data_IF_395694477802
#
_entry.id   IF_395694477802
#
_cell.length_a   1.000
_cell.length_b   1.000
_cell.length_c   1.000
_cell.angle_alpha   90.00
_cell.angle_beta   90.00
_cell.angle_gamma   90.00
#
_symmetry.space_group_name_H-M   'P 1'
#
loop_
_entity.id
_entity.type
_entity.pdbx_description
1 polymer ?
#
# COMPACT_ATOMS: atom_id res chain seq x y z
N UNK A 1 4.60 17.87 -16.24
CA UNK A 1 3.54 17.64 -15.92
C UNK A 1 2.83 17.37 -14.39
N UNK A 2 3.99 17.71 -13.33
CA UNK A 2 3.79 16.99 -12.11
C UNK A 2 2.88 18.60 -11.47
N UNK A 3 3.61 19.56 -12.14
CA UNK A 3 2.80 20.83 -11.61
C UNK A 3 1.65 21.05 -12.57
N UNK A 4 1.38 20.66 -13.53
CA UNK A 4 -0.11 20.71 -14.35
C UNK A 4 -0.63 19.90 -12.89
N UNK A 5 -0.35 18.84 -12.76
CA UNK A 5 -1.26 17.68 -11.84
C UNK A 5 -1.33 18.02 -10.85
N UNK A 6 -0.33 19.00 -10.02
CA UNK A 6 -0.61 19.56 -8.85
C UNK A 6 -1.73 20.66 -8.59
N UNK A 7 -1.31 21.76 -9.91
CA UNK A 7 -2.15 22.67 -9.85
C UNK A 7 -4.27 22.20 -10.41
N UNK A 8 -4.23 21.03 -10.80
CA UNK A 8 -5.54 20.80 -11.29
C UNK A 8 -6.04 20.23 -10.31
N UNK A 9 -5.34 19.51 -9.04
CA UNK A 9 -5.84 18.90 -8.15
C UNK A 9 -5.71 20.03 -6.99
N UNK A 10 -5.07 21.01 -7.18
CA UNK A 10 -5.39 22.86 -5.86
C UNK A 10 -6.17 23.27 -6.50
N UNK A 11 -6.09 23.32 -7.96
CA UNK A 11 -7.36 24.09 -8.15
C UNK A 11 -8.69 23.86 -8.18
N UNK A 12 -9.21 22.52 -7.95
CA UNK A 12 -10.74 21.80 -7.91
C UNK A 12 -10.76 21.64 -6.36
N UNK A 13 -10.20 22.37 -5.96
CA UNK A 13 -10.43 21.96 -4.48
C UNK A 13 -9.37 22.57 -3.58
N UNK A 14 -9.36 23.84 -2.94
CA UNK A 14 -9.01 24.11 -2.05
C UNK A 14 -8.68 22.98 -0.79
N UNK A 15 -8.82 21.70 -1.14
CA UNK A 15 -9.38 20.63 -0.27
C UNK A 15 -8.75 19.25 -1.11
N UNK A 16 -8.83 18.75 -2.37
CA UNK A 16 -8.55 18.10 -3.16
C UNK A 16 -7.01 17.76 -2.88
N UNK A 17 -6.03 17.18 -1.94
CA UNK A 17 -5.13 16.52 -1.97
C UNK A 17 -5.13 15.12 -1.84
N UNK A 18 -5.72 14.58 -2.43
CA UNK A 18 -6.01 12.71 -3.05
C UNK A 18 -4.53 12.61 -2.98
N UNK A 19 -3.30 12.97 -2.31
CA UNK A 19 -2.24 12.91 -1.59
C UNK A 19 -2.00 12.86 -0.30
N UNK A 20 -2.77 13.23 0.21
CA UNK A 20 -3.05 13.07 1.78
C UNK A 20 -4.42 12.71 2.16
N UNK A 21 -4.83 11.93 3.04
CA UNK A 21 -6.15 12.24 3.31
C UNK A 21 -6.48 13.02 4.95
N UNK A 22 -5.02 13.55 5.38
CA UNK A 22 -4.88 14.67 6.19
C UNK A 22 -4.63 15.87 5.16
N UNK A 23 -5.70 17.21 5.63
CA UNK A 23 -5.47 18.03 5.59
C UNK A 23 -4.02 19.22 6.13
N UNK A 24 -3.99 20.26 5.85
CA UNK A 24 -3.10 21.11 6.37
C UNK A 24 -3.09 21.36 7.91
N UNK A 25 -4.19 21.23 7.93
CA UNK A 25 -4.27 22.01 9.40
C UNK A 25 -4.54 20.26 10.48
N UNK A 26 -4.28 19.18 9.66
CA UNK A 26 -4.02 18.22 10.54
C UNK A 26 -5.85 17.57 10.43
N UNK A 27 -6.00 18.02 10.21
CA UNK A 27 -7.53 17.34 9.97
C UNK A 27 -7.95 15.98 8.59
N UNK A 28 -8.82 15.48 8.55
CA UNK A 28 -9.40 14.49 7.52
C UNK A 28 -10.05 15.33 6.38
N UNK A 29 -9.92 15.55 5.23
CA UNK A 29 -10.54 15.43 3.94
C UNK A 29 -12.09 15.22 4.37
N UNK A 30 -13.17 16.05 4.07
CA UNK A 30 -14.28 15.72 4.44
C UNK A 30 -14.79 14.57 3.43
N UNK A 31 -14.69 14.30 2.24
CA UNK A 31 -14.23 13.30 1.20
C UNK A 31 -13.47 11.92 1.65
N UNK A 32 -12.93 11.81 3.08
CA UNK A 32 -11.97 10.73 3.55
C UNK A 32 -12.50 9.62 3.73
N UNK A 33 -12.51 8.54 3.12
CA UNK A 33 -13.81 7.42 3.21
C UNK A 33 -12.91 6.95 4.70
N UNK A 34 -13.79 6.23 5.43
CA UNK A 34 -13.69 5.75 7.14
C UNK A 34 -12.43 4.46 6.90
N UNK A 35 -11.94 3.84 7.84
CA UNK A 35 -11.46 2.63 7.87
C UNK A 35 -12.51 1.15 7.61
N UNK A 36 -13.47 1.71 7.99
CA UNK A 36 -14.82 0.71 8.11
C UNK A 36 -15.20 0.35 6.83
N UNK A 37 -15.30 1.69 5.99
CA UNK A 37 -16.05 1.73 4.69
C UNK A 37 -15.08 1.06 3.82
N UNK A 38 -13.41 1.24 3.95
CA UNK A 38 -12.40 1.01 3.04
C UNK A 38 -11.97 -0.52 3.58
N UNK A 39 -12.25 -1.40 4.80
CA UNK A 39 -12.89 -2.98 4.67
C UNK A 39 -13.88 -3.43 3.99
N UNK A 40 -14.92 -2.89 4.12
CA UNK A 40 -16.04 -3.61 3.38
C UNK A 40 -16.03 -3.68 2.20
N UNK A 41 -15.25 -2.12 1.47
CA UNK A 41 -15.08 -1.90 0.44
C UNK A 41 -14.38 -3.26 -0.38
N UNK A 42 -13.71 -3.71 0.18
CA UNK A 42 -12.34 -4.45 -0.24
C UNK A 42 -12.81 -6.30 0.45
N UNK A 43 -13.59 -6.16 1.02
CA UNK A 43 -14.19 -7.41 1.29
C UNK A 43 -15.22 -7.32 0.15
N UNK A 44 -15.96 -7.11 0.18
CA UNK A 44 -17.31 -7.03 -1.18
C UNK A 44 -16.53 -7.54 -2.24
N UNK A 45 -15.67 -6.51 -3.22
CA UNK A 45 -14.78 -6.75 -4.48
C UNK A 45 -14.29 -8.17 -4.51
N UNK A 46 -13.49 -8.25 -3.18
CA UNK A 46 -12.94 -9.75 -2.90
C UNK A 46 -13.72 -10.78 -2.93
N UNK A 47 -15.01 -11.12 -2.49
CA UNK A 47 -15.80 -11.98 -2.50
C UNK A 47 -16.50 -12.42 -4.01
N UNK A 48 -16.89 -11.52 -4.82
CA UNK A 48 -17.13 -11.03 -6.25
C UNK A 48 -16.00 -12.10 -6.82
N UNK A 49 -14.86 -11.25 -6.57
CA UNK A 49 -13.66 -11.89 -7.15
C UNK A 49 -12.79 -13.57 -7.55
N UNK A 50 -13.28 -13.83 -5.63
CA UNK A 50 -12.93 -14.86 -5.67
C UNK A 50 -13.43 -16.06 -5.78
N UNK A 51 -14.69 -16.11 -5.97
CA UNK A 51 -15.80 -16.82 -6.31
C UNK A 51 -15.61 -17.19 -8.35
N UNK A 52 -15.27 -15.91 -8.92
CA UNK A 52 -15.20 -16.07 -10.07
C UNK A 52 -14.28 -15.48 -11.03
N UNK A 53 -13.02 -14.38 -10.57
CA UNK A 53 -12.55 -13.66 -11.68
C UNK A 53 -10.99 -14.22 -11.37
N UNK A 54 -10.37 -15.18 -10.33
CA UNK A 54 -9.12 -15.89 -9.84
C UNK A 54 -8.40 -16.17 -11.04
N UNK A 55 -7.31 -15.43 -11.54
CA UNK A 55 -6.95 -16.01 -12.92
C UNK A 55 -7.26 -15.31 -14.49
N UNK A 56 -8.54 -14.89 -14.09
CA UNK A 56 -9.21 -14.25 -15.81
C UNK A 56 -9.03 -12.66 -15.05
N UNK A 57 -9.17 -12.05 -14.19
CA UNK A 57 -8.72 -10.85 -14.14
C UNK A 57 -7.86 -10.69 -13.06
N UNK A 58 -6.63 -9.34 -13.20
CA UNK A 58 -5.73 -9.24 -12.09
C UNK A 58 -6.63 -8.14 -11.28
N UNK A 59 -6.58 -8.26 -9.90
CA UNK A 59 -6.91 -7.28 -8.86
C UNK A 59 -5.38 -6.79 -8.27
N UNK A 60 -4.45 -5.79 -8.42
CA UNK A 60 -3.31 -5.59 -8.11
C UNK A 60 -3.14 -5.81 -6.85
N UNK A 61 -3.98 -5.22 -5.95
CA UNK A 61 -4.36 -5.46 -4.43
C UNK A 61 -4.29 -7.17 -3.86
N UNK A 62 -5.18 -7.82 -4.26
CA UNK A 62 -5.61 -9.08 -3.92
C UNK A 62 -4.25 -9.98 -4.67
N UNK A 63 -3.74 -10.10 -5.80
CA UNK A 63 -2.41 -10.74 -6.40
C UNK A 63 -1.52 -10.60 -5.51
N UNK A 64 -0.99 -9.01 -5.03
CA UNK A 64 0.03 -8.59 -4.40
C UNK A 64 -0.37 -9.00 -2.63
N UNK A 65 -1.46 -9.48 -2.18
CA UNK A 65 -2.02 -9.52 -0.80
C UNK A 65 -1.38 -11.84 -1.26
N UNK A 66 -1.31 -12.13 -2.31
CA UNK A 66 -1.30 -13.53 -2.45
C UNK A 66 0.54 -13.87 -2.56
N UNK A 67 0.70 -12.90 -3.16
CA UNK A 67 2.29 -13.02 -3.42
C UNK A 67 2.81 -12.86 -1.73
N UNK A 68 2.60 -12.27 -0.57
CA UNK A 68 2.92 -11.52 0.43
C UNK A 68 2.41 -13.24 1.09
N UNK A 69 1.54 -13.37 0.95
CA UNK A 69 1.20 -14.92 1.51
C UNK A 69 1.99 -16.24 1.37
N UNK A 70 2.94 -16.11 0.00
CA UNK A 70 3.08 -17.04 -0.58
C UNK A 70 4.61 -16.82 -0.54
N UNK A 71 5.15 -15.90 0.06
CA UNK A 71 7.00 -15.45 0.50
C UNK A 71 7.41 -14.66 -0.45
N UNK A 72 6.46 -13.88 -1.71
CA UNK A 72 7.05 -13.58 -2.91
C UNK A 72 6.74 -11.75 -2.58
N UNK A 73 7.51 -11.14 -3.36
CA UNK A 73 7.58 -9.90 -3.78
C UNK A 73 6.27 -9.61 -3.98
N UNK A 74 5.15 -8.58 -3.89
CA UNK A 74 4.05 -8.16 -4.08
C UNK A 74 4.64 -6.93 -5.31
N UNK A 75 3.27 -6.89 -5.99
CA UNK A 75 3.50 -5.76 -6.98
C UNK A 75 3.15 -4.55 -6.33
N UNK A 76 2.67 -4.12 -5.66
CA UNK A 76 2.53 -2.73 -5.18
C UNK A 76 3.65 -2.32 -3.96
N UNK A 77 4.19 -1.61 -3.88
CA UNK A 77 4.86 -0.75 -3.04
C UNK A 77 4.45 -0.57 -1.65
N UNK A 78 3.23 0.00 -1.90
CA UNK A 78 2.52 -0.34 -0.53
C UNK A 78 2.37 -1.15 0.57
N UNK A 79 2.10 -2.77 -0.17
CA UNK A 79 1.67 -3.64 0.65
C UNK A 79 3.84 -4.68 0.43
N UNK A 80 4.85 -3.76 0.03
CA UNK A 80 5.98 -4.52 0.10
C UNK A 80 6.42 -3.91 1.91
N UNK A 81 7.77 -4.39 2.26
CA UNK A 81 8.42 -4.56 3.53
C UNK A 81 8.93 -3.13 3.33
N UNK A 82 9.78 -2.65 2.32
CA UNK A 82 11.04 -1.43 2.14
C UNK A 82 10.12 -1.10 0.39
N UNK A 83 9.92 0.51 0.77
CA UNK A 83 9.66 1.16 -0.37
C UNK A 83 11.19 0.98 -1.60
N UNK A 84 10.28 1.20 -2.54
CA UNK A 84 11.57 0.12 -3.59
C UNK A 84 12.26 1.58 -4.66
N UNK A 85 12.24 1.67 -5.61
CA UNK A 85 12.92 2.87 -6.38
C UNK A 85 11.86 3.34 -7.50
N UNK A 86 11.06 3.87 -7.17
CA UNK A 86 9.78 4.59 -7.62
C UNK A 86 9.91 6.25 -7.42
N UNK A 87 11.19 6.79 -7.50
CA UNK A 87 11.49 7.86 -7.62
C UNK A 87 10.62 8.90 -8.64
N UNK A 88 10.28 9.91 -8.42
CA UNK A 88 10.15 11.10 -9.25
C UNK A 88 10.83 12.07 -9.53
N UNK A 89 10.88 12.35 -10.71
CA UNK A 89 11.35 13.84 -11.01
C UNK A 89 10.12 15.02 -11.64
N UNK A 90 10.63 15.88 -11.21
CA UNK A 90 10.18 17.45 -11.20
C UNK A 90 10.78 17.99 -12.22
N UNK A 91 9.94 19.23 -13.08
CA UNK A 91 10.42 19.57 -14.54
C UNK A 91 11.05 20.82 -14.40
N UNK A 92 12.20 20.81 -13.09
CA UNK A 92 12.98 21.71 -13.24
C UNK A 92 14.25 20.63 -13.07
N UNK A 93 14.12 19.18 -12.74
CA UNK A 93 15.16 18.34 -12.96
C UNK A 93 15.85 17.78 -11.54
N UNK A 94 14.72 18.44 -10.37
CA UNK A 94 14.94 17.49 -9.22
C UNK A 94 14.44 16.66 -9.26
N UNK A 95 14.73 15.30 -8.36
CA UNK A 95 14.48 14.38 -7.78
C UNK A 95 14.55 13.82 -6.24
N UNK A 96 13.11 12.98 -6.30
CA UNK A 96 12.90 12.86 -5.24
C UNK A 96 12.53 11.23 -4.97
N UNK A 97 12.78 10.96 -3.73
CA UNK A 97 12.70 9.25 -3.56
C UNK A 97 10.94 8.56 -3.74
N UNK A 98 10.14 9.38 -3.87
CA UNK A 98 9.26 8.61 -4.19
C UNK A 98 7.69 9.76 -4.49
N UNK A 99 7.22 9.75 -5.55
CA UNK A 99 5.78 10.47 -5.62
C UNK A 99 4.91 11.40 -4.89
N UNK A 100 4.58 10.44 -3.62
CA UNK A 100 4.18 11.04 -2.55
C UNK A 100 4.90 11.61 -1.56
N UNK A 101 6.45 11.71 -2.21
CA UNK A 101 6.85 12.16 -0.78
C UNK A 101 7.93 12.98 -1.66
N UNK A 102 6.94 14.53 -2.45
CA UNK A 102 8.05 15.43 -3.15
C UNK A 102 7.71 16.79 -2.19
N UNK A 103 9.07 16.48 -1.33
CA UNK A 103 9.36 17.61 -0.14
C UNK A 103 11.14 17.82 -0.46
N UNK A 104 11.24 18.83 -0.02
CA UNK A 104 13.02 19.13 0.21
C UNK A 104 13.75 18.21 1.06
N UNK A 105 13.24 17.28 2.10
CA UNK A 105 13.57 16.03 3.07
C UNK A 105 14.12 15.10 2.13
N UNK A 106 13.40 14.84 0.95
CA UNK A 106 13.36 13.74 0.08
C UNK A 106 14.00 14.01 -1.30
N UNK A 107 14.34 15.14 -0.84
CA UNK A 107 15.46 15.26 -2.45
C UNK A 107 16.87 14.54 -2.76
N UNK A 108 16.72 13.83 -3.59
CA UNK A 108 17.74 13.17 -3.97
C UNK A 108 18.74 13.74 -4.86
N UNK A 109 18.69 14.65 -5.37
CA UNK A 109 19.71 15.24 -5.89
C UNK A 109 18.41 16.35 -7.91
N UNK A 110 19.70 16.28 -8.51
CA UNK A 110 19.16 16.69 -9.46
C UNK A 110 20.11 16.12 -10.97
N UNK A 111 19.05 15.80 -11.87
CA UNK A 111 19.81 15.49 -13.10
C UNK A 111 21.13 15.83 -13.89
N UNK A 112 20.87 16.97 -13.79
CA UNK A 112 22.06 18.41 -14.27
C UNK A 112 23.41 18.04 -13.64
N UNK A 113 23.36 17.24 -12.37
CA UNK A 113 24.51 17.26 -11.25
C UNK A 113 24.80 15.90 -11.02
N UNK A 114 23.56 15.05 -10.88
CA UNK A 114 23.77 13.68 -10.30
C UNK A 114 23.15 12.79 -11.54
N UNK A 115 23.94 11.52 -11.84
CA UNK A 115 23.17 10.55 -12.58
C UNK A 115 22.16 9.80 -11.80
N UNK A 116 20.85 9.19 -12.47
CA UNK A 116 19.46 8.69 -11.81
C UNK A 116 20.64 7.55 -11.24
N UNK A 117 21.14 6.44 -11.31
CA UNK A 117 22.09 5.39 -11.09
C UNK A 117 22.58 6.24 -9.72
N UNK A 118 23.49 7.32 -9.55
CA UNK A 118 23.75 7.47 -8.32
C UNK A 118 22.70 7.65 -7.11
N UNK A 119 21.50 8.68 -7.77
CA UNK A 119 20.49 8.90 -6.51
C UNK A 119 19.51 7.91 -6.66
N UNK A 120 19.01 7.09 -7.17
CA UNK A 120 18.39 5.77 -6.89
C UNK A 120 18.74 4.67 -6.27
N UNK A 121 20.17 4.49 -6.18
CA UNK A 121 21.15 3.56 -5.50
C UNK A 121 21.95 3.97 -4.43
N UNK A 122 21.71 5.32 -4.29
CA UNK A 122 22.52 6.24 -2.87
C UNK A 122 21.83 5.84 -1.26
N UNK A 123 22.99 6.18 -0.33
CA UNK A 123 22.36 6.60 0.94
C UNK A 123 20.97 6.74 1.39
N UNK A 124 20.63 7.82 0.50
CA UNK A 124 19.22 8.82 0.97
C UNK A 124 18.32 7.48 0.38
N UNK A 125 17.90 7.29 -0.42
CA UNK A 125 16.77 6.36 -1.26
C UNK A 125 17.43 4.67 -0.71
N UNK A 126 18.19 4.48 -0.18
CA UNK A 126 18.22 3.28 0.96
C UNK A 126 17.50 3.16 2.31
N UNK A 127 17.96 4.58 2.80
CA UNK A 127 17.62 5.12 3.95
C UNK A 127 16.29 5.48 3.86
N UNK A 128 15.53 6.14 2.89
CA UNK A 128 14.05 6.17 2.52
C UNK A 128 13.67 4.72 2.33
N UNK A 129 13.64 3.70 1.84
CA UNK A 129 13.68 2.90 1.72
C UNK A 129 13.30 1.61 2.80
N UNK A 130 14.03 1.63 3.37
CA UNK A 130 13.87 0.90 4.89
C UNK A 130 13.16 2.10 6.06
N UNK A 131 12.81 2.75 6.28
CA UNK A 131 12.41 3.95 6.75
C UNK A 131 11.02 3.47 7.19
N UNK A 132 10.45 2.97 5.43
CA UNK A 132 9.01 2.22 5.72
C UNK A 132 8.85 1.29 6.93
N UNK A 133 9.91 -0.16 6.81
CA UNK A 133 9.27 -1.01 8.37
C UNK A 133 10.17 -0.34 9.44
N UNK A 134 11.01 0.59 9.55
CA UNK A 134 11.47 0.91 10.86
C UNK A 134 11.01 1.56 11.18
N UNK A 135 9.87 2.37 11.06
CA UNK A 135 9.31 3.33 12.14
C UNK A 135 8.08 3.11 12.13
N UNK A 136 7.58 1.56 11.97
CA UNK A 136 6.45 0.59 12.29
C UNK A 136 6.45 0.69 14.09
N UNK A 137 5.09 0.87 14.46
CA UNK A 137 4.52 0.66 16.02
C UNK A 137 5.00 -0.45 16.24
N UNK A 138 5.18 -0.82 17.69
CA UNK A 138 4.60 -2.30 18.22
C UNK A 138 3.42 -2.73 17.94
N UNK A 139 2.93 -1.89 17.76
CA UNK A 139 0.92 -2.23 17.14
C UNK A 139 1.19 -3.25 16.18
N UNK A 140 2.19 -2.49 15.10
CA UNK A 140 2.70 -3.33 13.90
C UNK A 140 2.75 -4.60 13.68
N UNK A 141 4.23 -4.19 14.18
CA UNK A 141 5.35 -5.36 14.16
C UNK A 141 4.50 -6.45 15.21
N UNK A 142 3.31 -6.63 16.30
CA UNK A 142 2.96 -7.42 17.33
C UNK A 142 1.84 -8.07 16.16
N UNK A 143 1.23 -7.46 14.86
CA UNK A 143 -0.19 -7.89 14.03
C UNK A 143 0.10 -9.23 13.68
N UNK A 144 -0.89 -10.24 13.53
CA UNK A 144 -0.96 -11.52 12.40
C UNK A 144 -0.94 -10.96 11.37
N UNK A 145 -1.24 -9.84 10.56
CA UNK A 145 -1.03 -9.56 9.27
C UNK A 145 0.02 -8.32 8.76
N UNK A 146 1.04 -8.52 9.98
CA UNK A 146 2.22 -7.99 9.52
C UNK A 146 2.60 -8.00 8.40
N UNK A 147 3.01 -9.79 7.80
CA UNK A 147 3.72 -10.33 6.87
C UNK A 147 3.26 -9.52 5.64
N UNK A 148 1.78 -9.25 5.40
CA UNK A 148 1.01 -9.07 4.58
C UNK A 148 0.95 -7.22 3.97
N UNK A 149 1.04 -6.96 5.35
CA UNK A 149 0.83 -5.13 5.61
C UNK A 149 1.48 -4.49 5.34
N UNK A 150 2.61 -5.26 6.41
CA UNK A 150 4.13 -4.25 6.16
C UNK A 150 3.48 -2.48 6.42
N UNK A 151 2.16 -2.01 7.29
CA UNK A 151 2.01 -0.81 7.62
C UNK A 151 1.36 -0.30 6.27
N UNK A 152 1.67 -0.59 5.43
CA UNK A 152 1.07 0.01 3.93
C UNK A 152 1.84 1.19 3.76
N UNK A 153 1.37 1.96 3.03
CA UNK A 153 2.38 3.18 2.59
C UNK A 153 2.59 3.95 3.84
N UNK A 154 4.02 4.64 4.03
CA UNK A 154 4.20 5.58 4.93
C UNK A 154 3.30 6.91 4.98
N UNK A 155 3.08 7.25 3.82
CA UNK A 155 2.03 9.01 3.52
C UNK A 155 0.94 8.76 4.45
N UNK A 156 0.26 7.38 4.56
CA UNK A 156 -1.32 7.44 5.21
C UNK A 156 -0.95 7.15 6.72
N UNK A 157 0.64 7.15 7.16
CA UNK A 157 0.82 6.88 8.95
C UNK A 157 0.77 7.93 10.07
N UNK A 158 -0.13 8.60 9.99
CA UNK A 158 -0.54 9.65 10.87
C UNK A 158 -1.39 9.83 12.18
N UNK A 159 -1.62 8.43 12.49
CA UNK A 159 -2.40 8.13 13.82
C UNK A 159 -1.64 7.89 14.70
N UNK A 160 -1.98 7.68 16.08
CA UNK A 160 -1.47 6.91 16.88
C UNK A 160 -1.70 5.46 17.27
N UNK A 161 -0.94 4.37 17.84
CA UNK A 161 -1.28 3.47 18.10
C UNK A 161 -1.98 3.51 19.01
N UNK A 162 -2.58 2.32 19.66
CA UNK A 162 -3.03 2.02 20.99
C UNK A 162 -2.39 2.29 21.98
N UNK A 163 -1.11 2.17 21.74
CA UNK A 163 -0.18 2.67 23.04
C UNK A 163 0.21 3.76 22.44
N UNK A 164 -0.23 4.53 22.43
CA UNK A 164 0.14 6.06 21.73
C UNK A 164 1.39 6.73 20.86
N UNK A 165 2.09 5.55 20.20
CA UNK A 165 3.23 5.70 19.72
C UNK A 165 2.69 6.28 18.27
N UNK A 166 3.21 6.83 17.46
CA UNK A 166 2.60 7.54 16.43
C UNK A 166 3.40 6.20 14.93
N UNK A 167 2.64 6.46 13.69
CA UNK A 167 3.15 6.24 12.40
C UNK A 167 2.01 4.98 12.31
N UNK A 168 0.99 4.69 13.04
CA UNK A 168 -0.62 3.53 12.70
C UNK A 168 -0.80 4.26 11.15
N UNK A 169 -1.37 3.43 10.40
CA UNK A 169 -1.95 3.69 9.07
C UNK A 169 -3.36 4.34 9.81
N UNK A 170 -4.09 5.08 8.97
CA UNK A 170 -5.05 5.54 8.93
C UNK A 170 -6.18 4.89 8.58
N UNK A 171 -6.07 3.77 7.68
CA UNK A 171 -6.83 2.83 7.41
C UNK A 171 -7.00 1.69 7.75
N UNK A 172 -5.84 1.03 8.97
CA UNK A 172 -5.35 0.05 9.75
C UNK A 172 -6.49 -0.83 9.88
N UNK A 173 -7.33 -0.75 10.69
CA UNK A 173 -8.98 -1.78 10.89
C UNK A 173 -9.31 -1.53 9.86
N UNK A 174 -9.68 -1.13 8.50
CA UNK A 174 -9.97 -1.60 7.45
C UNK A 174 -9.11 -2.49 6.70
N UNK A 175 -7.59 -2.48 6.43
CA UNK A 175 -6.57 -3.67 6.45
C UNK A 175 -6.52 -4.72 7.17
N UNK A 176 -6.68 -4.41 8.02
CA UNK A 176 -7.34 -5.84 9.24
C UNK A 176 -8.07 -6.47 9.24
N UNK A 177 -9.70 -6.06 8.98
CA UNK A 177 -10.48 -6.08 8.61
C UNK A 177 -10.66 -7.15 7.35
N UNK A 178 -9.83 -6.60 6.44
CA UNK A 178 -9.46 -7.59 4.51
C UNK A 178 -8.69 -8.70 5.19
N UNK A 179 -7.82 -8.31 5.68
CA UNK A 179 -6.61 -9.63 5.49
C UNK A 179 -7.23 -10.52 6.68
N UNK A 180 -8.03 -10.12 7.31
CA UNK A 180 -8.77 -11.35 8.81
C UNK A 180 -9.86 -11.95 7.65
N UNK A 181 -10.26 -11.51 6.41
CA UNK A 181 -11.66 -12.01 5.65
C UNK A 181 -10.91 -12.92 4.80
N UNK A 182 -10.30 -12.50 3.95
CA UNK A 182 -9.14 -13.01 3.08
C UNK A 182 -8.33 -14.24 3.14
N UNK A 183 -8.18 -14.48 4.65
CA UNK A 183 -6.83 -15.16 4.95
C UNK A 183 -7.45 -16.81 5.04
N UNK A 184 -8.41 -16.88 4.45
CA UNK A 184 -8.97 -18.78 4.49
C UNK A 184 -8.80 -18.47 3.12
N UNK A 185 -8.54 -18.20 2.07
CA UNK A 185 -8.57 -17.90 0.97
C UNK A 185 -7.48 -17.97 0.35
N UNK A 186 -6.85 -16.86 0.92
CA UNK A 186 -5.23 -16.96 0.89
C UNK A 186 -4.41 -17.85 1.22
N UNK A 187 -4.88 -18.39 2.42
CA UNK A 187 -4.45 -19.89 2.75
C UNK A 187 -4.70 -21.00 2.13
N UNK A 188 -5.89 -21.10 0.99
CA UNK A 188 -6.11 -22.37 -0.04
C UNK A 188 -5.43 -22.42 -0.84
N UNK A 189 -5.14 -20.54 -1.60
CA UNK A 189 -4.55 -20.07 -3.04
C UNK A 189 -3.02 -20.82 -2.76
N UNK A 190 -2.64 -20.87 -1.46
CA UNK A 190 -1.14 -20.93 -1.02
C UNK A 190 -0.56 -22.49 -0.96
N UNK A 191 -1.80 -23.12 -0.23
CA UNK A 191 -1.53 -24.91 -0.36
C UNK A 191 -1.83 -25.02 -2.07
N UNK A 192 -2.40 -24.31 -2.88
CA UNK A 192 -2.45 -24.79 -4.16
C UNK A 192 -1.29 -24.51 -4.79
N UNK A 193 -0.45 -23.54 -4.73
CA UNK A 193 0.51 -22.55 -5.51
C UNK A 193 1.64 -23.32 -4.65
N UNK A 194 2.16 -23.75 -3.43
CA UNK A 194 2.89 -24.41 -3.22
C UNK A 194 3.33 -26.08 -3.62
N UNK A 195 1.95 -26.72 -3.66
CA UNK A 195 1.62 -28.12 -4.54
C UNK A 195 1.75 -27.85 -6.21
N UNK A 196 2.10 -26.49 -6.91
CA UNK A 196 2.22 -26.83 -8.13
C UNK A 196 0.76 -26.89 -9.11
N UNK A 197 -0.08 -26.55 -7.91
CA UNK A 197 -1.37 -26.43 -8.53
C UNK A 197 -1.97 -25.00 -8.68
N UNK A 198 -3.18 -24.81 -9.64
CA UNK A 198 -3.22 -23.17 -9.56
C UNK A 198 -4.17 -22.77 -8.73
N UNK A 199 -3.53 -21.50 -8.15
CA UNK A 199 -4.59 -20.69 -7.13
C UNK A 199 -6.12 -21.07 -7.23
N UNK A 200 -6.45 -20.48 -8.59
CA UNK A 200 -7.78 -20.63 -9.27
C UNK A 200 -8.72 -21.67 -8.46
N UNK A 201 -8.19 -22.60 -8.30
CA UNK A 201 -8.81 -23.59 -7.61
C UNK A 201 -9.60 -23.47 -5.95
N UNK A 202 -9.57 -22.05 -5.86
CA UNK A 202 -10.17 -21.17 -5.39
C UNK A 202 -11.71 -20.80 -5.13
N UNK A 203 -11.65 -20.96 -7.06
CA UNK A 203 -13.04 -20.08 -6.92
C UNK A 203 -14.19 -21.49 -6.73
N UNK A 204 -13.60 -22.82 -6.82
CA UNK A 204 -14.76 -24.16 -6.69
C UNK A 204 -14.90 -24.09 -4.80
N UNK A 205 -14.18 -24.34 -4.20
CA UNK A 205 -13.76 -24.35 -3.11
C UNK A 205 -14.77 -23.39 -2.48
N UNK A 206 -14.72 -21.67 -2.96
CA UNK A 206 -15.16 -20.55 -2.04
C UNK A 206 -16.30 -21.66 -2.84
N UNK A 207 -16.89 -21.47 -3.75
CA UNK A 207 -18.83 -21.17 -3.92
C UNK A 207 -19.39 -22.79 -3.11
N UNK A 208 -18.46 -24.11 -2.94
CA UNK A 208 -19.18 -25.02 -2.03
C UNK A 208 -19.12 -24.62 -0.76
N UNK A 209 -18.17 -23.69 0.01
CA UNK A 209 -18.65 -23.02 1.41
C UNK A 209 -19.74 -22.05 1.74
N UNK A 210 -20.08 -21.64 0.64
CA UNK A 210 -20.97 -20.50 0.42
C UNK A 210 -22.48 -21.14 0.46
N UNK A 211 -22.46 -22.10 -0.10
CA UNK A 211 -23.72 -23.64 -0.17
C UNK A 211 -23.88 -24.24 0.96
N UNK A 212 -23.10 -24.11 1.84
CA UNK A 212 -23.38 -24.76 3.57
C UNK A 212 -23.66 -23.52 4.42
#
# INVERSE_FOLDING_TARGET
ASDVYKRQLSSRADGLRLSSLKQKDGELAPFSITPEQWGNFLCTIFDEWVLNDVGNYYIQLFDSTLANWVGQQPGVCSLAKYCGHAAVMEFNGDVYACDHFVFPEYKLGNIYQKTLVEMMYGKEQETFGVMKHNSLPQQCLNCSYEFACHGECPKNRFMLSKDGEPGLNYLCKGYYQFFDHVAPYMDFMKKEYLAERAPANVMEWARERRNK
#
